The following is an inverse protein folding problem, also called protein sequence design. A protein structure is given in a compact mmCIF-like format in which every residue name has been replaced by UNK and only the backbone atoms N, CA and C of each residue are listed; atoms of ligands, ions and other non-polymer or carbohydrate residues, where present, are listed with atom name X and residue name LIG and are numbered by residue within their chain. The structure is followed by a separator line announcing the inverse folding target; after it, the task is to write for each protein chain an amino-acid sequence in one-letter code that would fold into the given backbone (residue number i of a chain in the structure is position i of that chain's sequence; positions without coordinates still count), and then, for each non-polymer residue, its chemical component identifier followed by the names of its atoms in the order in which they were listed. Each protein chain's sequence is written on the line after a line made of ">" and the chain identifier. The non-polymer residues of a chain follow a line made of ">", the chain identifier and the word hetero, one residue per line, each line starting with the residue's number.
data_IF_409923615026
#
_entry.id   IF_409923615026
#
_cell.length_a   1.000
_cell.length_b   1.000
_cell.length_c   1.000
_cell.angle_alpha   90.00
_cell.angle_beta   90.00
_cell.angle_gamma   90.00
#
_symmetry.space_group_name_H-M   'P 1'
#
loop_
_entity.id
_entity.type
_entity.pdbx_description
1 polymer ?
#
# COMPACT_ATOMS: atom_id res chain seq x y z
N UNK A 1 -20.09 -17.03 10.82
CA UNK A 1 -19.19 -17.81 12.11
C UNK A 1 -18.26 -17.11 11.68
N UNK A 2 -18.06 -15.95 12.60
CA UNK A 2 -16.77 -15.17 12.60
C UNK A 2 -15.50 -15.97 13.08
N UNK A 3 -13.69 -16.25 12.55
CA UNK A 3 -13.12 -16.99 13.00
C UNK A 3 -12.11 -16.60 13.92
N UNK A 4 -12.07 -17.79 15.15
CA UNK A 4 -11.53 -17.75 16.20
C UNK A 4 -10.30 -18.47 16.27
N UNK A 5 -8.94 -17.97 16.99
CA UNK A 5 -7.62 -18.87 16.96
C UNK A 5 -7.26 -19.08 18.24
N UNK A 6 -8.12 -19.11 19.52
CA UNK A 6 -7.67 -19.65 20.63
C UNK A 6 -8.01 -20.72 21.32
N UNK A 7 -6.93 -21.39 22.34
CA UNK A 7 -7.95 -22.46 23.15
C UNK A 7 -8.88 -22.00 23.64
N UNK A 8 -9.72 -21.99 24.17
CA UNK A 8 -11.15 -21.71 24.77
C UNK A 8 -10.89 -22.27 26.04
N UNK A 9 -10.05 -21.38 26.93
CA UNK A 9 -10.06 -22.23 28.31
C UNK A 9 -11.39 -22.24 28.90
N UNK A 10 -11.40 -23.42 30.00
CA UNK A 10 -12.63 -24.24 29.84
C UNK A 10 -13.16 -23.32 31.30
N UNK A 11 -12.98 -22.08 31.48
CA UNK A 11 -13.57 -20.89 32.23
C UNK A 11 -13.67 -19.42 31.81
N UNK A 12 -13.43 -19.78 30.68
CA UNK A 12 -13.85 -18.50 29.18
C UNK A 12 -15.60 -18.09 29.48
N UNK A 13 -15.95 -17.72 29.66
CA UNK A 13 -17.54 -17.21 29.63
C UNK A 13 -17.86 -15.94 28.36
N UNK A 14 -17.13 -15.41 27.93
CA UNK A 14 -17.01 -14.74 26.48
C UNK A 14 -17.86 -15.37 25.39
N UNK A 15 -18.28 -14.56 24.81
CA UNK A 15 -18.81 -15.01 23.15
C UNK A 15 -17.83 -15.49 22.48
N UNK A 16 -18.09 -15.60 21.33
CA UNK A 16 -17.33 -16.02 20.25
C UNK A 16 -16.52 -14.61 19.61
N UNK A 17 -17.61 -13.36 19.10
CA UNK A 17 -17.97 -12.13 18.67
C UNK A 17 -16.97 -11.29 19.56
N UNK A 18 -17.17 -11.34 20.94
CA UNK A 18 -16.46 -10.86 21.69
C UNK A 18 -15.10 -11.42 22.11
N UNK A 19 -14.38 -12.46 21.85
CA UNK A 19 -13.16 -12.75 21.68
C UNK A 19 -12.49 -12.60 20.43
N UNK A 20 -13.03 -12.24 19.40
CA UNK A 20 -12.91 -11.95 18.08
C UNK A 20 -12.52 -10.36 18.33
N UNK A 21 -13.93 -9.49 18.60
CA UNK A 21 -13.63 -7.86 18.87
C UNK A 21 -11.83 -7.68 19.84
N UNK A 22 -11.54 -8.66 20.72
CA UNK A 22 -10.98 -8.40 22.18
C UNK A 22 -8.84 -8.91 20.81
N UNK A 23 -9.21 -9.80 20.09
CA UNK A 23 -8.49 -9.94 19.22
C UNK A 23 -8.17 -8.93 18.34
N UNK A 24 -8.87 -8.58 17.37
CA UNK A 24 -8.84 -7.03 17.15
C UNK A 24 -8.17 -6.03 17.53
N UNK A 25 -8.66 -5.94 18.30
CA UNK A 25 -8.50 -5.04 19.38
C UNK A 25 -6.50 -4.23 19.73
N UNK A 26 -6.48 -6.15 19.86
CA UNK A 26 -5.28 -5.98 20.65
C UNK A 26 -4.02 -5.84 18.98
N UNK A 27 -4.91 -6.82 17.72
CA UNK A 27 -3.96 -6.60 17.05
C UNK A 27 -3.56 -5.16 16.52
N UNK A 28 -4.51 -4.11 16.13
CA UNK A 28 -4.23 -3.05 15.95
C UNK A 28 -3.85 -2.77 17.06
N UNK A 29 -3.85 -2.75 18.16
CA UNK A 29 -2.60 -2.12 19.19
C UNK A 29 -1.19 -2.58 18.79
N UNK A 30 -1.28 -3.29 18.06
CA UNK A 30 0.54 -3.75 18.08
C UNK A 30 0.73 -3.23 16.42
N UNK A 31 -0.54 -2.95 15.48
CA UNK A 31 0.09 -2.88 14.20
C UNK A 31 -0.44 -3.64 13.23
N UNK A 32 -1.44 -4.59 13.73
CA UNK A 32 -1.88 -5.78 12.72
C UNK A 32 -3.21 -5.32 12.29
N UNK A 33 -3.15 -4.10 11.59
CA UNK A 33 -4.44 -3.31 11.02
C UNK A 33 -5.42 -4.43 10.07
N UNK A 34 -4.76 -5.45 9.36
CA UNK A 34 -5.12 -6.38 8.41
C UNK A 34 -5.79 -7.81 8.87
N UNK A 35 -6.79 -8.43 8.55
CA UNK A 35 -7.53 -9.22 8.67
C UNK A 35 -7.56 -10.15 7.38
N UNK A 36 -7.09 -11.50 7.34
CA UNK A 36 -7.07 -12.50 6.74
C UNK A 36 -7.62 -13.59 6.58
N UNK A 37 -9.53 -13.49 6.30
CA UNK A 37 -10.10 -14.58 6.41
C UNK A 37 -9.49 -16.34 5.92
N UNK A 38 -9.39 -16.92 7.04
CA UNK A 38 -8.90 -18.56 6.57
C UNK A 38 -9.60 -19.45 7.22
N UNK A 39 -10.92 -19.65 6.50
CA UNK A 39 -11.64 -21.15 7.26
C UNK A 39 -11.88 -20.24 8.88
N UNK A 40 -11.84 -21.34 9.75
CA UNK A 40 -11.97 -20.82 10.90
C UNK A 40 -10.84 -19.92 12.07
N UNK A 41 -9.93 -19.94 11.10
CA UNK A 41 -9.02 -19.17 12.00
C UNK A 41 -8.88 -17.49 11.80
N UNK A 42 -8.06 -17.00 12.55
CA UNK A 42 -8.39 -15.30 12.11
C UNK A 42 -6.46 -15.05 12.22
N UNK A 43 -6.22 -14.71 11.05
CA UNK A 43 -5.05 -14.54 10.91
C UNK A 43 -5.48 -12.62 10.51
N UNK A 44 -3.98 -12.40 11.60
CA UNK A 44 -3.91 -10.94 11.97
C UNK A 44 -2.82 -10.68 10.95
N UNK A 45 -2.74 -9.45 10.14
CA UNK A 45 -1.64 -8.94 9.05
C UNK A 45 -1.48 -7.61 9.52
N UNK A 46 0.49 -7.54 9.28
CA UNK A 46 0.53 -6.51 9.19
C UNK A 46 1.36 -6.18 7.78
N UNK A 47 1.31 -4.42 7.29
CA UNK A 47 2.36 -4.42 6.21
C UNK A 47 3.57 -4.26 6.88
N UNK A 48 5.13 -4.75 6.03
CA UNK A 48 6.40 -3.75 6.52
C UNK A 48 6.22 -2.39 6.03
N UNK A 49 5.83 -2.27 5.09
CA UNK A 49 5.78 -0.78 4.03
C UNK A 49 4.47 -0.61 3.65
N UNK A 50 3.70 -1.09 2.29
CA UNK A 50 3.01 -0.42 2.15
C UNK A 50 1.82 -1.36 2.14
N UNK A 51 0.64 -1.32 1.81
CA UNK A 51 -0.37 -2.54 2.23
C UNK A 51 -0.72 -3.14 0.61
N UNK A 52 -0.44 -1.66 -0.21
CA UNK A 52 -1.09 -2.21 -1.81
C UNK A 52 0.57 -2.28 -2.19
N UNK A 53 0.39 -2.92 -3.32
CA UNK A 53 1.49 -3.23 -4.28
C UNK A 53 1.40 -3.47 -5.67
N UNK A 54 1.36 -2.27 -6.42
CA UNK A 54 1.58 -2.11 -8.20
C UNK A 54 1.92 -3.13 -8.67
N UNK A 55 1.66 -3.91 -9.07
CA UNK A 55 2.58 -5.17 -9.93
C UNK A 55 3.12 -4.82 -11.51
N UNK A 56 1.61 -4.67 -12.14
CA UNK A 56 1.90 -3.62 -13.29
C UNK A 56 1.15 -2.66 -13.74
N UNK A 57 2.15 -2.29 -15.32
CA UNK A 57 1.84 -0.82 -15.68
C UNK A 57 1.15 -1.05 -16.72
N UNK A 58 0.01 -1.07 -17.72
CA UNK A 58 0.09 -0.64 -19.00
C UNK A 58 0.58 0.26 -19.81
N UNK A 59 1.08 -0.15 -21.03
CA UNK A 59 1.77 1.16 -21.50
C UNK A 59 0.75 1.92 -22.59
N UNK A 60 -0.29 1.18 -22.99
CA UNK A 60 -1.76 1.80 -23.80
C UNK A 60 -2.91 2.53 -23.09
N UNK A 61 -3.26 1.44 -21.70
CA UNK A 61 -4.32 2.08 -21.06
C UNK A 61 -3.24 3.36 -19.86
N UNK A 62 -2.27 2.86 -19.42
CA UNK A 62 -2.04 3.66 -18.61
C UNK A 62 -2.33 3.76 -17.48
N UNK A 63 -2.51 2.16 -16.97
CA UNK A 63 -3.55 1.93 -15.87
C UNK A 63 -2.39 1.14 -15.03
N UNK A 64 -2.14 0.99 -13.88
CA UNK A 64 -1.50 0.80 -12.31
C UNK A 64 -2.34 -0.38 -12.33
N UNK A 65 -2.25 -1.70 -12.01
CA UNK A 65 -3.23 -2.67 -11.65
C UNK A 65 -2.11 -3.91 -10.16
N UNK A 66 -3.38 -3.87 -9.43
CA UNK A 66 -2.99 -4.87 -8.06
C UNK A 66 -4.34 -5.81 -7.82
N UNK A 67 -3.92 -6.54 -6.77
CA UNK A 67 -5.06 -7.62 -6.82
C UNK A 67 -5.45 -8.22 -7.83
N UNK A 68 -4.89 -8.72 -8.84
CA UNK A 68 -5.23 -9.19 -9.74
C UNK A 68 -6.04 -8.21 -11.35
N UNK A 69 -6.98 -7.54 -10.52
CA UNK A 69 -8.07 -7.33 -11.71
C UNK A 69 -8.36 -5.31 -11.19
N UNK A 70 -7.90 -5.34 -9.95
CA UNK A 70 -7.88 -3.87 -9.61
C UNK A 70 -6.96 -2.80 -9.99
N UNK A 71 -7.32 -1.69 -10.54
CA UNK A 71 -6.70 -1.10 -10.98
C UNK A 71 -6.90 0.88 -11.14
N UNK A 72 -6.30 1.66 -11.15
CA UNK A 72 -6.44 3.01 -11.15
C UNK A 72 -5.39 3.58 -11.72
N UNK A 73 -5.55 5.15 -12.97
CA UNK A 73 -4.71 5.83 -13.64
C UNK A 73 -3.24 6.19 -12.91
N UNK A 74 -1.97 5.93 -13.73
CA UNK A 74 -0.60 6.10 -13.26
C UNK A 74 -0.51 7.69 -13.12
N UNK A 75 -0.14 7.83 -12.09
CA UNK A 75 0.23 9.68 -11.85
C UNK A 75 1.57 9.76 -11.61
N UNK A 76 2.75 10.01 -13.10
CA UNK A 76 4.12 10.01 -13.22
C UNK A 76 4.69 11.07 -11.65
N UNK A 77 3.21 12.23 -12.15
CA UNK A 77 3.73 13.06 -11.57
C UNK A 77 3.89 13.92 -10.40
N UNK A 78 3.13 12.52 -9.57
CA UNK A 78 3.09 12.13 -8.52
C UNK A 78 3.91 11.49 -7.34
N UNK A 79 4.71 10.50 -8.26
CA UNK A 79 5.84 9.48 -7.52
C UNK A 79 6.68 10.18 -6.58
N UNK A 80 7.15 8.63 -5.88
CA UNK A 80 8.26 9.89 -4.94
C UNK A 80 8.90 8.32 -4.65
N UNK A 81 10.33 8.78 -4.33
CA UNK A 81 11.24 7.76 -3.57
C UNK A 81 11.88 7.81 -2.39
N UNK A 82 11.95 6.95 -1.53
CA UNK A 82 12.23 6.65 -0.63
C UNK A 82 13.82 6.47 -0.49
N UNK A 83 14.74 7.66 -0.05
CA UNK A 83 16.18 7.93 -0.04
C UNK A 83 16.55 6.50 0.85
N UNK A 84 16.39 5.85 1.69
CA UNK A 84 16.63 4.88 2.55
C UNK A 84 17.22 3.20 1.84
N UNK A 85 16.15 3.46 0.31
CA UNK A 85 15.87 1.80 -0.06
C UNK A 85 15.46 1.92 -1.49
N UNK A 86 15.44 3.05 -2.18
CA UNK A 86 15.35 3.39 -3.29
C UNK A 86 13.96 2.87 -3.81
N UNK A 87 12.78 2.60 -2.79
CA UNK A 87 11.51 2.33 -3.50
C UNK A 87 10.92 3.84 -4.09
N UNK A 88 10.00 3.11 -5.06
CA UNK A 88 9.45 4.55 -5.71
C UNK A 88 7.76 4.22 -5.05
N UNK A 89 7.09 5.00 -4.45
CA UNK A 89 5.80 5.20 -4.49
C UNK A 89 4.79 6.03 -5.18
N UNK A 90 3.57 5.49 -5.44
CA UNK A 90 2.69 6.41 -6.30
C UNK A 90 1.31 6.64 -4.99
N UNK A 91 0.74 7.40 -4.84
CA UNK A 91 -0.58 7.62 -4.31
C UNK A 91 -1.31 6.59 -3.90
N UNK A 92 -1.63 6.39 -3.20
CA UNK A 92 -2.99 4.86 -2.76
C UNK A 92 -4.10 5.31 -3.85
N UNK A 93 -4.92 4.11 -4.01
CA UNK A 93 -5.85 3.80 -4.83
C UNK A 93 -7.20 4.81 -3.93
N UNK A 94 -8.00 5.58 -4.22
CA UNK A 94 -8.66 6.51 -3.58
C UNK A 94 -10.17 5.56 -3.49
N UNK A 95 -10.91 5.24 -2.60
CA UNK A 95 -11.98 4.26 -2.41
C UNK A 95 -13.11 5.39 -3.58
N UNK A 96 -13.67 4.93 -4.77
CA UNK A 96 -14.83 5.45 -5.23
C UNK A 96 -16.01 5.37 -4.46
N UNK A 97 -16.56 6.78 -4.05
CA UNK A 97 -17.50 7.59 -3.27
C UNK A 97 -18.63 6.27 -3.72
N UNK A 98 -18.73 5.13 -4.53
CA UNK A 98 -20.16 4.78 -4.55
C UNK A 98 -20.60 3.29 -3.36
N UNK A 99 -19.54 2.87 -2.48
CA UNK A 99 -19.88 2.27 -1.30
C UNK A 99 -19.69 3.05 0.41
N UNK A 100 -21.48 3.52 0.36
CA UNK A 100 -21.48 4.11 1.53
C UNK A 100 -20.80 3.58 2.83
N UNK A 101 -19.27 3.57 3.34
CA UNK A 101 -18.91 2.99 4.32
C UNK A 101 -18.44 4.17 5.31
N UNK A 102 -18.85 4.47 6.36
CA UNK A 102 -18.70 5.83 6.98
C UNK A 102 -17.49 5.76 7.91
N UNK A 103 -16.52 5.35 7.01
CA UNK A 103 -15.01 5.64 7.75
C UNK A 103 -14.57 6.59 6.87
N UNK A 104 -13.78 7.15 7.37
CA UNK A 104 -12.55 7.96 6.12
C UNK A 104 -11.68 7.31 5.42
N UNK A 105 -12.58 6.90 4.01
CA UNK A 105 -11.64 5.27 3.31
C UNK A 105 -10.52 5.85 3.25
N UNK A 106 -10.21 6.62 3.04
CA UNK A 106 -8.43 7.39 2.14
C UNK A 106 -7.21 7.43 3.34
N UNK A 107 -8.18 6.47 4.75
CA UNK A 107 -7.24 6.44 5.73
C UNK A 107 -6.55 4.58 5.34
N UNK A 108 -7.37 4.05 4.66
CA UNK A 108 -7.69 2.64 5.13
C UNK A 108 -6.43 2.21 4.75
N UNK A 109 -5.57 2.49 3.32
CA UNK A 109 -4.25 2.42 2.44
C UNK A 109 -3.39 2.99 2.44
N UNK A 110 -3.30 3.96 3.59
CA UNK A 110 -2.60 5.16 3.75
C UNK A 110 -2.69 6.28 2.26
N UNK A 111 -1.52 6.83 2.37
CA UNK A 111 -1.62 7.56 1.42
C UNK A 111 -0.74 7.11 0.10
N UNK A 112 -0.05 6.13 0.09
CA UNK A 112 1.44 6.05 -0.33
C UNK A 112 1.20 4.26 -0.75
N UNK A 113 0.97 3.96 -2.02
CA UNK A 113 1.39 2.85 -2.39
C UNK A 113 2.37 2.27 -3.18
N UNK A 114 3.19 1.23 -3.11
CA UNK A 114 4.00 0.80 -3.36
C UNK A 114 4.46 0.57 -4.86
N UNK A 115 5.46 0.77 -5.74
CA UNK A 115 5.92 0.22 -6.97
C UNK A 115 6.57 -0.92 -6.94
N UNK A 116 5.90 -1.92 -7.76
CA UNK A 116 6.93 -3.41 -7.52
C UNK A 116 8.09 -2.94 -8.14
N UNK A 117 9.25 -3.87 -8.05
CA UNK A 117 10.58 -3.47 -8.36
C UNK A 117 10.62 -4.26 -10.05
N UNK A 118 10.24 -4.94 -10.09
CA UNK A 118 9.99 -5.81 -11.41
C UNK A 118 9.25 -4.62 -12.37
N UNK A 119 8.26 -4.20 -11.95
CA UNK A 119 7.55 -3.23 -12.85
C UNK A 119 8.47 -1.73 -12.58
N UNK A 120 9.02 -1.30 -11.88
CA UNK A 120 9.83 -0.32 -12.00
C UNK A 120 10.85 -0.81 -13.21
N UNK A 121 11.55 -2.17 -12.85
CA UNK A 121 12.44 -2.18 -14.04
C UNK A 121 12.59 -2.52 -15.41
N UNK A 122 11.50 -3.27 -15.48
CA UNK A 122 11.15 -3.36 -16.67
C UNK A 122 10.54 -1.81 -17.54
N UNK A 123 9.58 -1.16 -16.68
CA UNK A 123 8.74 -0.10 -17.78
C UNK A 123 9.45 1.26 -17.26
N UNK A 124 10.43 1.25 -16.30
CA UNK A 124 10.58 3.03 -15.76
C UNK A 124 11.99 2.72 -15.82
N UNK A 125 13.02 2.02 -16.17
CA UNK A 125 14.55 1.93 -15.62
C UNK A 125 14.96 2.38 -17.07
N UNK A 126 14.65 3.04 -17.98
CA UNK A 126 15.41 3.41 -19.06
C UNK A 126 15.58 4.35 -18.86
N UNK A 127 15.15 5.86 -18.61
CA UNK A 127 14.68 7.05 -17.74
C UNK A 127 14.50 7.08 -16.53
N UNK A 128 14.87 6.13 -15.74
CA UNK A 128 15.27 5.87 -13.81
C UNK A 128 16.49 6.84 -13.48
N UNK A 129 16.24 7.93 -13.30
CA UNK A 129 18.21 8.45 -12.34
C UNK A 129 17.42 8.51 -11.08
N UNK A 130 18.44 8.28 -10.26
CA UNK A 130 18.08 8.67 -9.00
C UNK A 130 19.49 8.82 -8.48
N UNK A 131 19.09 10.07 -8.22
CA UNK A 131 20.65 10.73 -7.22
C UNK A 131 21.02 10.99 -6.03
N UNK A 132 21.13 10.54 -5.28
CA UNK A 132 21.46 10.38 -3.48
C UNK A 132 21.89 11.83 -3.22
N UNK A 133 22.50 12.16 -3.93
CA UNK A 133 23.53 13.98 -3.57
C UNK A 133 22.46 14.70 -3.51
N UNK A 134 21.48 14.60 -4.14
CA UNK A 134 20.57 15.43 -4.35
C UNK A 134 18.99 15.21 -3.98
N UNK A 135 19.41 14.34 -2.73
CA UNK A 135 18.01 13.97 -1.41
C UNK A 135 17.69 15.20 -1.15
N UNK A 136 18.92 15.72 -0.34
CA UNK A 136 19.09 16.53 0.52
C UNK A 136 18.39 18.36 -0.24
N UNK A 137 18.04 18.06 -1.12
CA UNK A 137 17.21 19.28 -2.03
C UNK A 137 16.02 18.99 -2.26
N UNK A 138 15.37 17.55 -1.86
CA UNK A 138 13.71 17.35 -1.93
C UNK A 138 13.93 16.81 -3.34
N UNK A 139 14.84 16.73 -4.47
CA UNK A 139 14.73 16.44 -5.47
C UNK A 139 15.19 14.37 -5.51
N UNK A 140 14.24 13.78 -5.94
CA UNK A 140 14.62 12.06 -5.78
C UNK A 140 14.41 11.46 -7.03
N UNK A 141 15.50 12.33 -8.53
CA UNK A 141 15.82 12.01 -9.13
C UNK A 141 14.33 12.12 -10.48
N UNK A 142 14.46 11.41 -11.47
CA UNK A 142 13.42 11.38 -12.31
C UNK A 142 13.13 10.36 -13.24
N UNK A 143 11.86 10.05 -14.07
CA UNK A 143 11.49 9.36 -14.47
C UNK A 143 11.34 9.44 -15.90
N UNK A 144 11.14 8.51 -16.83
CA UNK A 144 10.47 8.92 -18.66
C UNK A 144 8.87 7.84 -18.33
N UNK A 145 8.38 8.17 -19.10
CA UNK A 145 6.92 7.90 -19.41
C UNK A 145 6.37 8.50 -20.67
N UNK A 146 5.86 7.63 -21.87
CA UNK A 146 5.26 8.24 -22.42
C UNK A 146 5.69 9.57 -23.44
N UNK A 147 7.58 9.42 -23.35
CA UNK A 147 8.58 10.25 -23.90
C UNK A 147 8.47 11.73 -23.24
N UNK A 148 8.06 11.72 -22.02
CA UNK A 148 7.89 12.58 -20.81
C UNK A 148 8.84 12.71 -19.83
N UNK A 149 9.12 13.28 -19.51
CA UNK A 149 10.32 13.06 -18.01
C UNK A 149 9.18 13.94 -17.36
N UNK A 150 9.26 13.14 -16.24
CA UNK A 150 8.51 13.52 -14.52
C UNK A 150 9.64 13.60 -13.30
N UNK A 151 9.73 14.29 -12.56
CA UNK A 151 10.28 14.67 -11.11
C UNK A 151 9.81 13.90 -10.63
N UNK A 152 10.79 12.78 -9.53
CA UNK A 152 10.45 11.84 -8.57
C UNK A 152 10.32 13.18 -7.07
N UNK A 153 9.45 13.04 -6.45
CA UNK A 153 9.72 13.80 -5.32
C UNK A 153 10.50 13.14 -4.17
N UNK A 154 10.83 13.16 -2.77
CA UNK A 154 11.44 12.36 -1.89
C UNK A 154 10.43 12.13 -0.59
N UNK A 155 10.53 10.99 -0.54
CA UNK A 155 9.52 10.64 0.46
C UNK A 155 10.23 11.00 2.21
N UNK A 156 8.86 11.92 2.88
CA UNK A 156 9.50 12.57 4.40
C UNK A 156 9.80 13.73 3.83
N UNK A 157 9.62 14.25 2.80
CA UNK A 157 9.74 16.31 2.34
C UNK A 157 8.74 16.28 1.75
N UNK A 158 8.19 17.65 2.04
CA UNK A 158 7.31 18.45 1.89
C UNK A 158 7.87 18.73 -0.14
N UNK A 159 7.46 18.71 -0.97
CA UNK A 159 7.68 19.75 -2.25
C UNK A 159 7.40 20.89 -1.80
#
# INVERSE_FOLDING_TARGET
>A
MAPFNGTVEHSETRSQEELYQVALQQGNSQGYEWVSPCGPELNLVRCQDAPIVYRELGEDDGMLKWAGSLSEPFRPDQLVVDPSNGYVYHPSPQPSSRRGSKASTGEQYGSLSLLGSSLVLSKLAEGLEIDPDVFDRGIGGSIEWKGHRYDLGVLGRKR
#
